data_IF_694170235941
#
_entry.id   IF_694170235941
#
_cell.length_a   1.000
_cell.length_b   1.000
_cell.length_c   1.000
_cell.angle_alpha   90.00
_cell.angle_beta   90.00
_cell.angle_gamma   90.00
#
_symmetry.space_group_name_H-M   'P 1'
#
loop_
_entity.id
_entity.type
_entity.pdbx_description
1 polymer ?
#
# COMPACT_ATOMS: atom_id res chain seq x y z
N UNK A 1 31.91 6.17 -3.77
CA UNK A 1 30.95 7.04 -4.28
C UNK A 1 29.21 6.53 -3.90
N UNK A 2 29.06 6.59 -2.63
CA UNK A 2 27.98 6.16 -2.46
C UNK A 2 27.81 7.19 -1.02
N UNK A 3 28.78 7.85 -0.59
CA UNK A 3 28.37 8.44 0.66
C UNK A 3 27.63 9.82 0.29
N UNK A 4 27.58 10.53 -1.04
CA UNK A 4 26.27 11.48 -1.54
C UNK A 4 25.28 10.59 -1.88
N UNK A 5 25.07 9.97 -1.79
CA UNK A 5 23.40 8.82 -2.03
C UNK A 5 22.84 8.41 -0.66
N UNK A 6 24.45 8.12 0.28
CA UNK A 6 23.46 8.20 1.61
C UNK A 6 23.31 9.33 2.22
N UNK A 7 23.92 10.31 2.01
CA UNK A 7 23.40 12.15 2.78
C UNK A 7 22.04 12.26 2.16
N UNK A 8 22.02 11.95 0.99
CA UNK A 8 20.81 12.61 0.56
C UNK A 8 19.16 11.72 1.20
N UNK A 9 19.70 10.01 0.88
CA UNK A 9 18.50 9.67 1.07
C UNK A 9 18.67 9.62 3.35
N UNK A 10 19.06 10.07 3.94
CA UNK A 10 19.27 10.34 5.26
C UNK A 10 18.22 11.37 5.49
N UNK A 11 17.77 12.57 4.45
CA UNK A 11 17.34 13.54 4.93
C UNK A 11 15.78 13.10 5.05
N UNK A 12 15.32 14.01 5.92
CA UNK A 12 13.54 13.79 6.43
C UNK A 12 13.00 14.20 5.31
N UNK A 13 11.78 13.28 4.52
CA UNK A 13 10.80 13.54 3.32
C UNK A 13 9.83 13.85 3.91
N UNK A 14 9.21 14.95 3.09
CA UNK A 14 7.86 15.16 3.86
C UNK A 14 6.92 14.20 3.39
N UNK A 15 5.61 13.94 4.10
CA UNK A 15 4.89 12.84 3.07
C UNK A 15 3.71 13.82 2.82
N UNK A 16 3.10 13.47 1.44
CA UNK A 16 2.19 14.33 0.74
C UNK A 16 1.29 13.39 1.46
N UNK A 17 -0.35 13.96 1.39
CA UNK A 17 -1.78 13.46 1.22
C UNK A 17 -1.79 12.84 0.28
N UNK A 18 -1.98 11.28 0.72
CA UNK A 18 -1.95 10.25 -0.11
C UNK A 18 -3.72 9.60 0.02
N UNK A 19 -4.54 10.54 1.14
CA UNK A 19 -6.32 9.83 1.22
C UNK A 19 -7.11 10.22 -0.27
N UNK A 20 -6.29 10.44 -1.52
CA UNK A 20 -7.22 10.44 -2.26
C UNK A 20 -6.32 9.95 -3.53
N UNK A 21 -5.59 9.08 -3.10
CA UNK A 21 -4.58 8.60 -4.57
C UNK A 21 -5.48 7.35 -4.83
N UNK A 22 -6.41 7.10 -4.36
CA UNK A 22 -7.49 5.78 -4.73
C UNK A 22 -8.73 6.22 -4.02
N UNK A 23 -9.36 6.83 -4.62
CA UNK A 23 -11.00 7.12 -4.81
C UNK A 23 -11.80 5.86 -4.89
N UNK A 24 -11.46 5.35 -5.81
CA UNK A 24 -12.24 3.98 -5.81
C UNK A 24 -11.29 3.10 -5.30
N UNK A 25 -11.76 2.75 -4.02
CA UNK A 25 -10.55 1.18 -2.93
C UNK A 25 -10.80 -0.07 -3.67
N UNK A 26 -11.86 0.08 -4.63
CA UNK A 26 -11.77 -1.65 -5.28
C UNK A 26 -10.82 -1.70 -6.17
N UNK A 27 -10.17 -0.59 -6.52
CA UNK A 27 -8.98 -0.61 -8.01
C UNK A 27 -7.84 -0.47 -7.01
N UNK A 28 -7.79 -0.20 -6.13
CA UNK A 28 -6.27 -0.43 -4.67
C UNK A 28 -5.31 -1.77 -5.29
N UNK A 29 -4.00 -1.46 -5.24
CA UNK A 29 -3.46 -2.89 -5.45
C UNK A 29 -3.63 -3.79 -4.47
N UNK A 30 -3.81 -5.40 -4.77
CA UNK A 30 -3.59 -5.98 -3.91
C UNK A 30 -3.18 -6.01 -2.49
N UNK A 31 -1.65 -5.84 -2.71
CA UNK A 31 -0.85 -6.08 -1.59
C UNK A 31 -0.48 -4.51 -0.98
N UNK A 32 -1.62 -3.80 -1.30
CA UNK A 32 -1.31 -2.11 -0.43
C UNK A 32 -1.72 -2.38 0.65
N UNK A 33 -0.90 -1.93 1.69
CA UNK A 33 -0.57 -2.37 3.02
C UNK A 33 -1.88 -1.04 4.20
N UNK A 34 -1.90 -0.29 3.32
CA UNK A 34 -2.96 0.58 4.17
C UNK A 34 -4.26 0.73 3.69
N UNK A 35 -5.41 0.60 4.94
CA UNK A 35 -6.61 1.19 5.01
C UNK A 35 -7.19 2.02 4.19
N UNK A 36 -7.97 2.37 3.85
CA UNK A 36 -9.45 1.76 3.41
C UNK A 36 -9.18 0.93 2.58
N UNK A 37 -9.83 -0.33 2.66
CA UNK A 37 -10.16 -1.56 1.72
C UNK A 37 -11.78 -1.79 1.27
N UNK A 38 -12.24 -2.06 0.07
CA UNK A 38 -13.48 -2.13 -0.32
C UNK A 38 -13.72 -3.44 0.07
N UNK A 39 -13.25 -4.20 0.73
CA UNK A 39 -13.08 -6.08 1.60
C UNK A 39 -13.31 -5.55 3.09
N UNK A 40 -13.15 -6.74 3.78
CA UNK A 40 -13.17 -6.61 5.12
C UNK A 40 -11.84 -7.60 5.40
N UNK A 41 -11.00 -7.59 5.19
CA UNK A 41 -9.29 -8.22 5.18
C UNK A 41 -8.56 -7.20 6.09
N UNK A 42 -7.82 -7.83 6.95
CA UNK A 42 -6.99 -6.95 7.58
C UNK A 42 -5.62 -6.60 7.09
N UNK A 43 -5.33 -5.09 7.49
CA UNK A 43 -4.37 -4.54 7.13
C UNK A 43 -3.48 -5.46 7.03
N UNK A 44 -3.09 -6.32 7.75
CA UNK A 44 -1.72 -7.27 8.05
C UNK A 44 -1.80 -8.77 6.71
N UNK A 45 -3.20 -8.91 6.99
CA UNK A 45 -3.32 -10.00 5.29
C UNK A 45 -3.07 -8.99 3.91
N UNK A 46 -3.39 -8.08 3.95
CA UNK A 46 -3.12 -7.25 2.82
C UNK A 46 -1.44 -6.85 3.07
N UNK A 47 -0.73 -6.72 3.71
CA UNK A 47 0.41 -6.60 3.68
C UNK A 47 1.48 -7.74 3.35
N UNK A 48 1.07 -8.85 4.00
CA UNK A 48 1.83 -10.06 3.88
C UNK A 48 0.73 -11.52 3.63
N UNK A 49 -0.38 -11.80 3.07
CA UNK A 49 -1.36 -12.42 2.58
C UNK A 49 -1.73 -13.23 3.67
N UNK A 50 -2.84 -14.32 3.22
CA UNK A 50 -2.56 -15.02 2.12
C UNK A 50 -3.61 -14.16 0.70
N UNK A 51 -2.86 -14.08 -0.15
CA UNK A 51 -3.16 -13.30 -1.38
C UNK A 51 -4.27 -13.68 -1.59
N UNK A 52 -4.71 -14.88 -2.31
CA UNK A 52 -5.48 -15.66 -2.66
C UNK A 52 -7.44 -15.41 -2.48
N UNK A 53 -7.59 -14.91 -0.81
CA UNK A 53 -8.95 -15.08 -1.27
C UNK A 53 -9.01 -13.76 -1.54
N UNK A 54 -8.16 -13.11 -1.02
CA UNK A 54 -8.32 -11.73 -1.68
C UNK A 54 -8.23 -11.28 -2.62
N UNK A 55 -7.73 -12.33 -3.56
CA UNK A 55 -8.28 -11.82 -5.51
C UNK A 55 -9.04 -12.40 -5.85
N UNK A 56 -9.70 -13.42 -4.94
CA UNK A 56 -11.37 -14.14 -5.25
C UNK A 56 -12.24 -13.00 -5.16
N UNK A 57 -12.52 -12.12 -4.16
CA UNK A 57 -13.15 -11.13 -3.53
C UNK A 57 -13.15 -10.05 -4.65
N UNK A 58 -12.15 -9.72 -5.98
CA UNK A 58 -12.25 -8.61 -6.43
C UNK A 58 -12.20 -9.62 -7.78
N UNK A 59 -12.40 -10.93 -8.12
CA UNK A 59 -12.09 -11.56 -9.44
C UNK A 59 -13.80 -11.69 -9.62
N UNK A 60 -14.79 -11.28 -8.47
CA UNK A 60 -15.86 -11.49 -9.53
C UNK A 60 -16.57 -10.67 -9.82
#
# INVERSE_FOLDING_TARGET
>A
CWDVAAYVNSQPRPHKDQSKDWPKYDKKPLDFAFAPYADNFSETEHKYGPYKPIKKFYSK
#
